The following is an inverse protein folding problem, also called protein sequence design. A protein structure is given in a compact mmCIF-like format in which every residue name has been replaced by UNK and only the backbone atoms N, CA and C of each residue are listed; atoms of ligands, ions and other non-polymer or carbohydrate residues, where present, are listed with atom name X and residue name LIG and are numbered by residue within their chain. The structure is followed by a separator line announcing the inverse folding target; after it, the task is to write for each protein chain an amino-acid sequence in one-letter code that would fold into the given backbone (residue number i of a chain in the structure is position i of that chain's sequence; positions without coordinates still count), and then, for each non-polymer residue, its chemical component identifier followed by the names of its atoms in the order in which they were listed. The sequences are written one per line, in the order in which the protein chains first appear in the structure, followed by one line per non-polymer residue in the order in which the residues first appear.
data_IF_007589757390
#
_entry.id   IF_007589757390
#
_cell.length_a   1.000
_cell.length_b   1.000
_cell.length_c   1.000
_cell.angle_alpha   90.00
_cell.angle_beta   90.00
_cell.angle_gamma   90.00
#
_symmetry.space_group_name_H-M   'P 1'
#
loop_
_entity.id
_entity.type
_entity.pdbx_description
1 polymer ?
#
# COMPACT_ATOMS: atom_id res chain seq x y z
N UNK A 1 14.26 16.13 -5.41
CA UNK A 1 13.31 16.55 -4.29
C UNK A 1 13.08 15.07 -3.96
N UNK A 2 12.48 15.48 -2.87
CA UNK A 2 12.36 13.91 -2.14
C UNK A 2 11.09 14.13 -1.68
N UNK A 3 9.60 13.15 -1.53
CA UNK A 3 8.21 13.38 -1.27
C UNK A 3 7.80 13.62 0.10
N UNK A 4 7.06 14.36 0.86
CA UNK A 4 6.91 14.60 1.85
C UNK A 4 6.28 13.47 2.98
N UNK A 5 6.11 12.11 1.99
CA UNK A 5 5.72 10.62 2.86
C UNK A 5 7.41 10.34 3.38
N UNK A 6 8.20 10.39 2.00
CA UNK A 6 9.37 10.19 2.77
C UNK A 6 9.77 10.83 3.29
N UNK A 7 9.70 11.95 3.58
CA UNK A 7 10.58 12.78 4.35
C UNK A 7 10.01 13.21 5.92
N UNK A 8 9.01 12.45 6.23
CA UNK A 8 7.97 12.51 7.31
C UNK A 8 8.65 10.56 8.06
N UNK A 9 8.60 9.91 6.85
CA UNK A 9 9.14 8.42 7.41
C UNK A 9 10.79 8.62 8.21
N UNK A 10 11.28 9.50 7.20
CA UNK A 10 13.00 9.73 7.45
C UNK A 10 13.21 10.51 8.75
N UNK A 11 12.00 11.07 9.15
CA UNK A 11 12.25 11.83 10.43
C UNK A 11 11.30 10.90 11.67
N UNK A 12 11.02 9.99 11.08
CA UNK A 12 10.49 8.97 12.23
C UNK A 12 9.09 8.94 12.60
N UNK A 13 8.48 10.22 12.24
CA UNK A 13 7.25 10.11 12.35
C UNK A 13 6.35 9.42 11.88
N UNK A 14 5.19 9.20 12.57
CA UNK A 14 4.05 7.98 12.59
C UNK A 14 3.30 8.50 11.56
N UNK A 15 3.27 7.29 10.22
CA UNK A 15 2.62 7.88 8.87
C UNK A 15 1.06 7.48 9.28
N UNK A 16 0.03 8.51 8.60
CA UNK A 16 -1.11 7.10 8.33
C UNK A 16 -1.21 7.81 6.88
N UNK A 17 -1.70 6.16 6.10
CA UNK A 17 -1.53 6.61 4.01
C UNK A 17 -2.70 6.01 3.94
N UNK A 18 -3.56 6.18 3.09
CA UNK A 18 -4.77 5.25 2.82
C UNK A 18 -4.95 5.05 1.23
N UNK A 19 -5.97 4.70 0.85
CA UNK A 19 -6.09 4.26 -0.59
C UNK A 19 -7.70 4.41 -0.84
N UNK A 20 -7.06 4.60 -2.37
CA UNK A 20 -8.60 4.38 -3.25
C UNK A 20 -8.26 3.74 -4.22
N UNK A 21 -9.15 2.72 -5.14
CA UNK A 21 -9.44 2.33 -6.26
C UNK A 21 -10.42 3.17 -7.12
N UNK A 22 -9.48 3.34 -8.26
CA UNK A 22 -10.07 4.81 -9.03
C UNK A 22 -11.18 3.30 -9.91
N UNK A 23 -12.23 4.86 -9.88
CA UNK A 23 -13.40 4.19 -10.55
C UNK A 23 -13.15 3.66 -12.29
N UNK A 24 -14.51 3.05 -12.38
CA UNK A 24 -14.62 2.63 -14.03
C UNK A 24 -14.97 3.99 -14.87
N UNK A 25 -14.79 4.90 -14.78
CA UNK A 25 -14.83 5.91 -15.61
C UNK A 25 -14.25 6.87 -15.63
N UNK A 26 -14.45 7.96 -16.61
CA UNK A 26 -13.69 8.37 -17.71
C UNK A 26 -13.75 10.14 -17.17
N UNK A 27 -14.45 9.91 -15.82
CA UNK A 27 -15.08 11.80 -15.31
C UNK A 27 -14.53 11.73 -14.13
N UNK A 28 -13.29 12.57 -13.87
CA UNK A 28 -12.23 13.01 -13.32
C UNK A 28 -12.88 13.18 -11.38
N UNK A 29 -14.16 13.63 -12.14
CA UNK A 29 -14.98 13.97 -10.97
C UNK A 29 -15.51 13.34 -9.87
N UNK A 30 -15.72 12.00 -10.36
CA UNK A 30 -15.91 10.23 -9.51
C UNK A 30 -14.68 9.97 -9.05
N UNK A 31 -13.35 9.88 -9.30
CA UNK A 31 -11.96 9.77 -8.74
C UNK A 31 -12.28 10.39 -7.53
N UNK A 32 -12.21 11.84 -7.62
CA UNK A 32 -12.03 12.99 -6.78
C UNK A 32 -12.91 12.86 -5.31
N UNK A 33 -14.38 13.12 -5.58
CA UNK A 33 -14.88 12.31 -4.78
C UNK A 33 -14.96 11.11 -4.10
N UNK A 34 -14.17 10.37 -4.50
CA UNK A 34 -13.39 8.92 -3.20
C UNK A 34 -12.42 10.04 -2.74
N UNK A 35 -11.26 10.54 -3.30
CA UNK A 35 -10.11 11.27 -3.11
C UNK A 35 -10.45 12.30 -2.28
N UNK A 36 -10.80 13.38 -2.41
CA UNK A 36 -10.96 14.66 -1.39
C UNK A 36 -11.30 14.71 -0.02
N UNK A 37 -12.13 13.76 0.07
CA UNK A 37 -12.53 13.36 1.79
C UNK A 37 -11.42 13.40 2.36
N UNK A 38 -10.17 12.30 1.65
CA UNK A 38 -8.90 12.02 2.65
C UNK A 38 -7.48 13.57 2.43
N UNK A 39 -8.10 14.15 2.04
CA UNK A 39 -7.05 15.35 1.62
C UNK A 39 -6.76 15.70 3.16
N UNK A 40 -5.35 16.13 4.37
CA UNK A 40 -5.10 16.94 5.10
C UNK A 40 -6.01 15.45 6.17
N UNK A 41 -6.10 14.32 5.91
CA UNK A 41 -6.32 13.02 6.67
C UNK A 41 -5.30 12.33 6.82
N UNK A 42 -4.91 11.53 5.35
CA UNK A 42 -3.64 11.32 5.18
C UNK A 42 -2.71 11.56 4.80
N UNK A 43 -1.57 11.11 4.44
CA UNK A 43 -0.06 11.50 4.88
C UNK A 43 0.15 11.90 3.06
N UNK A 44 -0.38 10.73 2.52
CA UNK A 44 0.02 9.75 0.90
C UNK A 44 -1.35 8.64 0.55
N UNK A 45 -2.03 8.87 -0.64
CA UNK A 45 -2.81 8.41 -1.03
C UNK A 45 -2.30 7.35 -1.77
N UNK A 46 -3.04 5.53 -1.54
CA UNK A 46 -2.60 5.42 -2.75
C UNK A 46 -3.77 4.96 -3.64
N UNK A 47 -3.22 5.06 -5.43
CA UNK A 47 -4.00 4.63 -6.43
C UNK A 47 -3.70 3.34 -6.77
N UNK A 48 -4.63 2.10 -6.36
CA UNK A 48 -4.56 0.91 -6.83
C UNK A 48 -4.63 0.92 -8.48
N UNK A 49 -3.66 -0.45 -8.67
CA UNK A 49 -3.33 -0.40 -10.51
C UNK A 49 -4.66 -1.78 -10.85
N UNK A 50 -5.35 -1.66 -11.06
CA UNK A 50 -6.07 -2.69 -11.40
C UNK A 50 -6.53 -3.90 -10.48
N UNK A 51 -7.13 -3.05 -9.20
CA UNK A 51 -7.49 -3.85 -8.33
C UNK A 51 -8.43 -5.04 -8.55
N UNK A 52 -8.54 -6.56 -8.01
CA UNK A 52 -9.10 -7.38 -7.85
C UNK A 52 -9.15 -8.12 -9.22
N UNK A 53 -7.64 -7.43 -10.19
CA UNK A 53 -7.87 -7.61 -11.84
C UNK A 53 -8.65 -7.31 -12.46
N UNK A 54 -9.46 -5.91 -11.95
CA UNK A 54 -10.75 -5.23 -12.88
C UNK A 54 -10.26 -4.52 -13.44
N UNK A 55 -10.84 -3.68 -14.68
CA UNK A 55 -10.73 -2.46 -15.53
C UNK A 55 -10.90 -1.32 -14.28
N UNK A 56 -10.26 -0.76 -14.56
CA UNK A 56 -10.01 0.84 -13.86
C UNK A 56 -9.58 1.58 -14.37
N UNK A 57 -10.04 3.54 -13.94
CA UNK A 57 -9.45 4.37 -14.12
C UNK A 57 -7.84 3.94 -14.07
N UNK A 58 -7.01 4.60 -15.19
CA UNK A 58 -5.65 3.53 -15.49
C UNK A 58 -4.74 4.59 -13.89
N UNK A 59 -3.54 4.12 -13.31
CA UNK A 59 -3.16 4.33 -11.86
C UNK A 59 -2.41 5.62 -11.82
N UNK A 60 -1.29 5.66 -13.21
CA UNK A 60 -0.94 6.82 -13.24
C UNK A 60 -1.75 8.29 -13.32
N UNK A 61 -2.67 7.99 -14.48
CA UNK A 61 -3.72 9.14 -15.07
C UNK A 61 -4.38 9.74 -13.35
N UNK A 62 -4.87 8.59 -12.44
CA UNK A 62 -5.53 8.87 -10.94
C UNK A 62 -4.43 9.38 -10.45
N UNK A 63 -3.39 9.23 -10.10
CA UNK A 63 -2.44 9.65 -9.59
C UNK A 63 -1.97 11.54 -9.68
N UNK A 64 -1.76 11.56 -11.35
CA UNK A 64 -1.59 12.69 -11.41
C UNK A 64 -2.94 13.51 -11.48
N UNK A 65 -3.99 13.39 -11.16
CA UNK A 65 -5.75 13.96 -10.96
C UNK A 65 -5.53 14.13 -9.43
N UNK A 66 -4.79 13.37 -8.70
CA UNK A 66 -4.93 13.28 -7.23
C UNK A 66 -3.77 14.57 -6.91
N UNK A 67 -2.20 14.64 -7.56
CA UNK A 67 -1.13 15.72 -7.22
C UNK A 67 -1.48 16.96 -7.65
N UNK A 68 -2.51 16.71 -8.73
CA UNK A 68 -3.04 18.20 -8.62
C UNK A 68 -4.33 18.96 -8.25
N UNK A 69 -4.70 18.23 -7.09
CA UNK A 69 -5.86 18.56 -6.11
C UNK A 69 -4.70 18.53 -4.78
N UNK A 70 -3.90 18.51 -4.87
CA UNK A 70 -3.00 18.60 -3.40
C UNK A 70 -2.90 17.52 -2.67
N UNK A 71 -3.14 16.12 -3.24
CA UNK A 71 -3.32 15.29 -2.70
C UNK A 71 -1.47 14.28 -3.01
N UNK A 72 -0.73 13.96 -2.04
CA UNK A 72 0.38 13.53 -2.17
C UNK A 72 0.23 11.71 -3.05
N UNK A 73 0.27 11.43 -3.80
CA UNK A 73 0.25 10.06 -4.33
C UNK A 73 0.94 8.93 -3.98
N UNK A 74 0.60 7.81 -3.91
CA UNK A 74 1.72 6.67 -4.22
C UNK A 74 1.02 5.60 -5.43
N UNK A 75 1.93 5.70 -6.30
CA UNK A 75 1.35 4.91 -7.64
C UNK A 75 1.92 3.78 -7.37
N UNK A 76 0.42 2.80 -7.05
CA UNK A 76 0.91 1.35 -7.63
C UNK A 76 1.06 0.83 -8.89
N UNK A 77 2.01 -0.20 -9.14
CA UNK A 77 2.64 -0.72 -10.35
C UNK A 77 2.26 -2.34 -10.70
N UNK A 78 1.76 -2.30 -11.38
CA UNK A 78 1.87 -4.20 -11.55
C UNK A 78 2.20 -4.38 -12.62
N UNK A 79 2.98 -5.91 -12.16
CA UNK A 79 3.69 -6.35 -13.61
C UNK A 79 2.72 -7.49 -14.54
N UNK A 80 1.66 -7.20 -13.89
CA UNK A 80 0.52 -8.32 -14.51
C UNK A 80 0.20 -7.94 -16.05
N UNK A 81 -0.25 -6.70 -16.29
CA UNK A 81 -0.76 -5.99 -17.56
C UNK A 81 0.36 -5.78 -18.67
N UNK A 82 1.74 -5.48 -18.29
CA UNK A 82 2.39 -4.64 -19.25
C UNK A 82 4.14 -5.48 -19.13
N UNK A 83 4.65 -5.23 -20.31
CA UNK A 83 6.06 -5.32 -20.12
C UNK A 83 6.73 -4.70 -20.45
N UNK A 84 7.85 -5.07 -20.09
CA UNK A 84 9.19 -4.45 -19.29
C UNK A 84 9.19 -3.02 -20.10
N UNK A 85 9.11 -2.64 -21.53
CA UNK A 85 8.84 -1.28 -22.30
C UNK A 85 8.27 -0.66 -22.04
N UNK A 86 6.41 -1.15 -21.49
CA UNK A 86 5.55 -0.23 -20.98
C UNK A 86 5.69 0.14 -19.55
N UNK A 87 6.42 -0.69 -18.82
CA UNK A 87 6.77 -0.71 -17.41
C UNK A 87 7.70 0.77 -17.15
N UNK A 88 8.97 0.40 -17.74
CA UNK A 88 9.53 1.10 -18.22
C UNK A 88 9.63 2.93 -18.21
N UNK A 89 8.06 2.95 -19.65
CA UNK A 89 8.11 4.47 -20.07
C UNK A 89 6.83 4.72 -19.40
N UNK A 90 6.28 3.82 -18.49
CA UNK A 90 5.26 4.57 -17.08
C UNK A 90 6.02 4.94 -16.05
N UNK A 91 6.99 4.58 -15.38
CA UNK A 91 8.06 4.99 -14.49
C UNK A 91 8.58 6.06 -15.19
N UNK A 92 9.62 6.27 -16.47
CA UNK A 92 9.57 7.82 -17.06
C UNK A 92 8.58 8.83 -16.89
N UNK A 93 7.09 8.29 -17.31
CA UNK A 93 5.86 9.10 -17.30
C UNK A 93 6.03 9.94 -15.71
N UNK A 94 5.88 8.75 -15.31
CA UNK A 94 5.52 9.22 -13.51
C UNK A 94 6.23 10.07 -13.25
N UNK A 95 8.03 9.86 -13.55
CA UNK A 95 8.45 10.93 -12.75
C UNK A 95 8.76 12.44 -13.83
N UNK A 96 8.42 11.96 -14.77
CA UNK A 96 7.81 13.55 -15.50
C UNK A 96 6.60 14.04 -14.70
N UNK A 97 5.79 13.62 -14.28
CA UNK A 97 4.85 14.36 -13.29
C UNK A 97 5.12 14.70 -12.52
N UNK A 98 5.87 14.15 -11.59
CA UNK A 98 7.11 14.71 -10.74
C UNK A 98 5.75 13.92 -9.65
N UNK A 99 5.72 12.57 -9.80
CA UNK A 99 4.81 11.40 -8.92
C UNK A 99 6.34 10.85 -8.33
N UNK A 100 6.44 11.05 -7.13
CA UNK A 100 7.82 10.69 -6.31
C UNK A 100 7.70 8.98 -5.48
N UNK A 101 6.44 8.44 -5.05
CA UNK A 101 6.21 7.45 -4.19
C UNK A 101 5.53 6.96 -5.26
N UNK A 102 6.10 5.26 -5.64
CA UNK A 102 5.73 4.07 -6.17
C UNK A 102 5.19 2.93 -5.14
N UNK A 103 4.46 2.33 -5.15
CA UNK A 103 4.27 0.79 -4.52
C UNK A 103 4.40 -0.33 -5.91
N UNK A 104 5.31 -1.12 -5.62
CA UNK A 104 5.76 -2.44 -6.81
C UNK A 104 4.80 -3.20 -6.39
N UNK A 105 3.74 -3.87 -7.41
CA UNK A 105 2.72 -5.27 -7.37
C UNK A 105 3.21 -5.95 -8.12
N UNK A 106 2.79 -7.75 -7.85
CA UNK A 106 2.76 -8.50 -8.39
C UNK A 106 1.61 -7.91 -9.89
N UNK A 107 0.75 -7.99 -8.72
CA UNK A 107 -0.40 -7.73 -9.63
C UNK A 107 -1.53 -9.34 -9.62
N UNK A 108 -3.09 -9.21 -9.49
CA UNK A 108 -3.70 -10.71 -9.20
C UNK A 108 -4.22 -11.48 -10.54
N UNK A 109 -4.43 -12.57 -10.37
CA UNK A 109 -4.23 -13.68 -11.42
C UNK A 109 -5.55 -12.86 -12.26
N UNK A 110 -5.27 -12.59 -13.83
CA UNK A 110 -6.92 -12.21 -14.41
C UNK A 110 -7.92 -13.08 -14.68
N UNK A 111 -7.70 -13.94 -14.06
CA UNK A 111 -8.57 -15.20 -13.96
C UNK A 111 -9.79 -15.00 -12.77
N UNK A 112 -9.48 -14.25 -11.88
CA UNK A 112 -9.93 -13.89 -10.60
C UNK A 112 -11.16 -12.29 -10.61
N UNK A 113 -10.30 -11.52 -12.13
CA UNK A 113 -11.12 -10.47 -12.26
C UNK A 113 -12.49 -10.04 -13.17
N UNK A 114 -12.88 -9.19 -14.03
CA UNK A 114 -13.91 -9.57 -14.59
C UNK A 114 -13.40 -9.45 -16.19
N UNK A 115 -12.54 -9.44 -16.42
CA UNK A 115 -12.16 -10.21 -17.71
C UNK A 115 -10.99 -11.44 -17.92
N UNK A 116 -11.61 -12.80 -17.61
CA UNK A 116 -11.03 -14.09 -16.93
C UNK A 116 -10.36 -14.89 -18.25
N UNK A 117 -9.88 -14.24 -19.53
CA UNK A 117 -9.97 -14.71 -20.61
C UNK A 117 -8.47 -13.20 -20.78
N UNK A 118 -8.30 -12.35 -20.29
CA UNK A 118 -7.22 -11.71 -20.60
C UNK A 118 -5.58 -12.25 -20.37
N UNK A 119 -4.55 -12.16 -20.97
CA UNK A 119 -3.37 -12.71 -20.81
C UNK A 119 -2.58 -11.70 -20.42
N UNK A 120 -1.67 -12.11 -18.72
CA UNK A 120 -1.01 -11.94 -18.47
C UNK A 120 0.27 -11.40 -18.78
N UNK A 121 0.65 -10.47 -18.79
CA UNK A 121 2.00 -10.40 -19.70
C UNK A 121 3.18 -10.92 -18.28
N UNK A 122 3.38 -10.52 -17.18
CA UNK A 122 3.79 -10.69 -15.93
C UNK A 122 5.96 -10.63 -16.66
N UNK A 123 6.47 -10.32 -17.60
CA UNK A 123 7.43 -10.27 -18.35
C UNK A 123 8.42 -9.71 -17.34
N UNK A 124 8.09 -8.98 -16.16
CA UNK A 124 9.22 -8.46 -14.74
C UNK A 124 8.02 -9.24 -13.62
N UNK A 125 9.21 -9.59 -12.63
CA UNK A 125 8.11 -9.78 -11.12
C UNK A 125 8.97 -8.18 -10.25
N UNK A 126 7.95 -8.38 -9.39
CA UNK A 126 7.97 -7.54 -8.89
C UNK A 126 9.57 -7.24 -8.29
N UNK A 127 10.63 -8.39 -7.68
CA UNK A 127 11.40 -7.56 -7.54
C UNK A 127 12.38 -6.77 -8.87
N UNK A 128 12.23 -7.86 -9.63
CA UNK A 128 13.06 -7.19 -10.88
C UNK A 128 12.62 -5.97 -10.86
N UNK A 129 10.77 -5.40 -11.41
CA UNK A 129 11.16 -4.16 -11.56
C UNK A 129 11.02 -2.86 -10.47
N UNK A 130 11.34 -3.68 -9.32
CA UNK A 130 11.99 -2.70 -8.15
C UNK A 130 13.25 -2.20 -8.66
N UNK A 131 14.11 -3.25 -9.17
CA UNK A 131 15.81 -3.02 -9.78
C UNK A 131 15.08 -2.18 -10.85
N UNK A 132 14.77 -2.56 -11.53
CA UNK A 132 14.79 -1.68 -12.58
C UNK A 132 14.46 0.00 -11.89
N UNK A 133 13.42 0.08 -11.31
CA UNK A 133 13.19 1.39 -11.06
C UNK A 133 14.43 2.14 -10.03
N UNK A 134 14.58 1.19 -9.28
CA UNK A 134 16.14 1.50 -8.43
C UNK A 134 17.50 1.73 -9.54
N UNK A 135 17.72 1.04 -10.47
CA UNK A 135 18.56 1.36 -11.14
C UNK A 135 18.50 2.91 -11.73
N UNK A 136 17.18 2.80 -12.33
CA UNK A 136 16.87 4.05 -13.41
C UNK A 136 17.24 5.29 -12.23
N UNK A 137 16.49 5.52 -11.47
CA UNK A 137 16.71 6.43 -9.87
C UNK A 137 18.09 6.90 -10.07
N UNK A 138 19.20 5.31 -9.93
CA UNK A 138 20.51 5.13 -8.90
C UNK A 138 21.75 5.92 -10.17
N UNK A 139 21.43 5.41 -11.63
CA UNK A 139 22.71 5.41 -12.24
C UNK A 139 21.70 5.96 -13.56
N UNK A 140 20.50 6.65 -13.67
CA UNK A 140 19.89 7.72 -14.85
C UNK A 140 19.76 6.93 -16.53
N UNK A 141 19.82 5.73 -16.25
CA UNK A 141 19.45 5.20 -17.63
C UNK A 141 19.14 3.85 -17.39
N UNK A 142 18.48 2.87 -18.23
CA UNK A 142 17.72 1.85 -18.54
C UNK A 142 18.70 0.51 -18.13
N UNK A 143 18.32 -0.21 -17.74
CA UNK A 143 18.95 -1.78 -17.15
C UNK A 143 19.47 -2.33 -18.78
N UNK A 144 19.27 -1.75 -19.92
CA UNK A 144 20.03 -1.92 -20.80
C UNK A 144 21.60 -0.87 -21.62
N UNK A 145 21.46 0.36 -20.12
CA UNK A 145 22.31 1.15 -20.75
C UNK A 145 21.82 2.46 -21.15
N UNK A 146 20.22 2.46 -21.89
CA UNK A 146 20.17 3.89 -22.53
C UNK A 146 20.11 5.09 -21.50
N UNK A 147 20.74 5.83 -21.48
CA UNK A 147 20.65 6.87 -20.95
C UNK A 147 19.21 8.15 -20.73
N UNK A 148 18.47 7.76 -19.80
CA UNK A 148 17.26 8.28 -19.47
C UNK A 148 17.88 10.17 -19.08
N UNK A 149 16.90 11.11 -19.75
CA UNK A 149 17.17 12.55 -19.48
C UNK A 149 16.46 12.85 -17.76
N UNK A 150 17.13 13.65 -17.52
CA UNK A 150 16.36 13.75 -15.75
C UNK A 150 16.54 13.42 -14.68
N UNK A 151 16.00 13.30 -13.66
CA UNK A 151 16.52 12.82 -12.59
C UNK A 151 15.19 12.16 -11.67
N UNK A 152 14.88 11.41 -11.72
CA UNK A 152 13.95 10.73 -11.11
C UNK A 152 14.32 10.12 -9.89
N UNK A 153 13.04 10.68 -8.79
CA UNK A 153 13.49 10.33 -7.41
C UNK A 153 12.71 9.61 -6.48
N UNK A 154 12.29 8.59 -6.85
CA UNK A 154 11.30 7.63 -6.55
C UNK A 154 11.65 7.35 -4.92
N UNK A 155 10.95 7.10 -4.20
CA UNK A 155 10.52 6.52 -3.02
C UNK A 155 10.21 5.31 -3.33
N UNK A 156 10.71 4.25 -3.10
CA UNK A 156 9.90 2.89 -3.43
C UNK A 156 9.63 1.91 -2.52
N UNK A 157 8.44 1.61 -2.91
CA UNK A 157 7.49 1.00 -1.76
C UNK A 157 7.40 -0.40 -2.40
N UNK A 158 6.89 -1.46 -1.19
CA UNK A 158 6.99 -3.41 -1.31
C UNK A 158 6.18 -3.26 -1.21
N UNK A 159 4.97 -4.27 -1.76
CA UNK A 159 3.95 -4.86 -0.95
C UNK A 159 4.56 -5.96 -0.52
N UNK A 160 4.33 -6.73 1.05
CA UNK A 160 4.55 -7.26 1.84
C UNK A 160 3.17 -7.97 2.56
N UNK A 161 3.16 -8.73 3.47
CA UNK A 161 2.34 -9.87 3.90
C UNK A 161 2.34 -10.54 4.96
N UNK A 162 2.68 -9.56 6.16
CA UNK A 162 3.15 -10.44 7.61
C UNK A 162 2.09 -11.75 7.46
N UNK A 163 2.96 -12.43 8.53
CA UNK A 163 2.30 -13.83 8.94
C UNK A 163 2.57 -14.15 9.77
N UNK A 164 1.98 -14.90 11.08
CA UNK A 164 2.73 -15.38 12.51
C UNK A 164 3.69 -16.36 12.36
N UNK A 165 5.02 -16.43 11.86
CA UNK A 165 6.25 -16.85 11.46
C UNK A 165 5.79 -17.98 12.36
N UNK A 166 5.96 -19.32 11.30
CA UNK A 166 6.30 -21.18 12.05
C UNK A 166 7.91 -20.80 12.15
N UNK A 167 8.39 -22.08 13.22
CA UNK A 167 9.65 -22.54 13.20
C UNK A 167 10.23 -22.12 11.60
N UNK A 168 11.27 -21.51 11.39
CA UNK A 168 12.61 -22.36 10.24
C UNK A 168 11.79 -21.34 9.07
N UNK A 169 10.79 -20.25 9.10
CA UNK A 169 10.36 -18.99 8.55
C UNK A 169 11.61 -18.33 8.15
N UNK A 170 11.32 -18.04 6.57
CA UNK A 170 12.38 -17.13 6.15
C UNK A 170 11.51 -16.05 5.61
N UNK A 171 11.86 -15.25 5.29
CA UNK A 171 11.30 -14.04 4.39
C UNK A 171 11.61 -13.68 2.77
N UNK A 172 11.44 -15.13 2.24
CA UNK A 172 11.55 -15.51 0.88
C UNK A 172 10.88 -14.54 -0.19
N UNK A 173 9.70 -14.30 0.25
CA UNK A 173 9.20 -12.69 -0.71
C UNK A 173 10.01 -11.64 -0.32
N UNK A 174 9.99 -11.08 0.49
CA UNK A 174 10.24 -9.90 0.48
C UNK A 174 12.21 -9.56 0.66
N UNK A 175 13.08 -10.57 1.24
CA UNK A 175 14.46 -10.47 1.20
C UNK A 175 14.81 -9.83 -0.63
N UNK A 176 14.40 -10.36 -1.56
CA UNK A 176 14.87 -10.10 -2.89
C UNK A 176 14.21 -8.13 -3.32
N UNK A 177 12.91 -8.24 -2.58
CA UNK A 177 12.61 -6.86 -2.88
C UNK A 177 13.41 -5.59 -2.50
N UNK A 178 13.89 -6.11 -0.84
CA UNK A 178 14.77 -5.48 -0.10
C UNK A 178 16.07 -5.22 -0.81
N UNK A 179 16.80 -6.45 -1.24
CA UNK A 179 18.12 -6.54 -2.15
C UNK A 179 17.52 -5.69 -3.44
N UNK A 180 16.88 -5.42 -4.12
CA UNK A 180 16.50 -4.81 -5.04
C UNK A 180 16.56 -2.80 -4.83
N UNK A 181 16.21 -2.79 -3.84
CA UNK A 181 16.08 -0.83 -3.83
C UNK A 181 14.83 -0.58 -2.92
N UNK A 182 14.08 -1.67 -2.92
CA UNK A 182 12.64 -1.24 -1.80
C UNK A 182 13.09 -0.41 -0.53
N UNK A 183 12.70 0.67 0.05
CA UNK A 183 13.07 1.43 0.93
C UNK A 183 11.78 1.78 2.24
N UNK A 184 10.53 1.36 1.76
CA UNK A 184 9.14 1.35 2.60
C UNK A 184 8.47 0.12 2.34
N UNK A 185 7.47 -0.32 3.10
CA UNK A 185 7.03 -1.81 3.02
C UNK A 185 5.85 -1.11 2.74
N UNK A 186 4.54 -1.48 2.38
CA UNK A 186 2.86 -1.66 2.63
C UNK A 186 2.72 -2.92 2.90
N UNK A 187 1.73 -3.23 3.72
CA UNK A 187 1.70 -4.33 3.92
C UNK A 187 -0.30 -4.71 3.84
N UNK A 188 -0.35 -6.00 3.58
CA UNK A 188 -1.35 -6.72 3.76
C UNK A 188 -2.42 -6.49 5.04
N UNK A 189 -3.28 -6.78 5.38
CA UNK A 189 -4.04 -6.56 6.65
C UNK A 189 -3.07 -7.16 7.99
N UNK A 190 -2.71 -6.64 8.73
CA UNK A 190 -2.45 -6.87 10.03
C UNK A 190 -2.96 -6.01 11.20
N UNK A 191 -3.98 -6.80 11.65
CA UNK A 191 -4.76 -5.92 12.80
C UNK A 191 -4.36 -6.78 14.16
N UNK A 192 -3.10 -7.42 14.15
CA UNK A 192 -2.44 -7.90 15.29
C UNK A 192 -1.47 -7.59 15.69
N UNK A 193 -1.15 -7.15 16.86
CA UNK A 193 -0.18 -6.38 17.27
C UNK A 193 1.36 -7.64 17.50
N UNK A 194 0.43 -8.30 18.51
CA UNK A 194 1.89 -9.71 18.87
C UNK A 194 2.52 -10.23 17.23
N UNK A 195 1.37 -10.81 16.57
CA UNK A 195 1.67 -11.19 15.37
C UNK A 195 2.44 -10.66 14.29
N UNK A 196 2.58 -9.31 14.72
CA UNK A 196 3.15 -7.78 14.05
C UNK A 196 4.79 -8.14 14.72
N UNK A 197 4.74 -7.99 16.19
CA UNK A 197 6.12 -8.15 17.01
C UNK A 197 7.20 -9.54 16.62
N UNK A 198 6.25 -10.90 16.51
CA UNK A 198 6.78 -11.86 16.23
C UNK A 198 7.18 -11.96 14.84
N UNK A 199 6.91 -11.50 14.03
CA UNK A 199 7.07 -11.11 12.37
C UNK A 199 8.88 -10.29 12.46
N UNK A 200 8.45 -9.12 13.07
CA UNK A 200 9.29 -8.40 12.87
C UNK A 200 11.09 -8.91 13.68
N UNK A 201 10.90 -9.42 14.68
CA UNK A 201 11.94 -10.30 15.52
C UNK A 201 11.99 -11.59 14.57
N UNK A 202 11.48 -12.16 13.20
CA UNK A 202 11.97 -13.17 12.52
C UNK A 202 12.80 -12.37 11.28
N UNK A 203 12.08 -11.04 11.32
CA UNK A 203 13.40 -10.02 10.07
C UNK A 203 14.18 -10.00 10.37
N UNK A 204 14.50 -9.40 11.72
CA UNK A 204 15.32 -9.11 12.69
C UNK A 204 16.83 -10.33 12.12
N UNK A 205 16.20 -11.52 13.01
CA UNK A 205 16.66 -12.73 13.04
C UNK A 205 17.57 -13.20 11.51
N UNK A 206 16.64 -12.78 10.76
CA UNK A 206 17.42 -12.87 9.06
C UNK A 206 17.70 -11.56 8.77
N UNK A 207 17.98 -10.75 9.52
CA UNK A 207 19.38 -9.75 9.06
C UNK A 207 18.17 -8.86 8.02
N UNK A 208 16.96 -8.63 7.57
CA UNK A 208 16.25 -7.58 7.22
C UNK A 208 15.65 -6.90 8.24
N UNK A 209 15.99 -6.38 9.82
CA UNK A 209 15.49 -5.85 10.73
C UNK A 209 15.86 -4.24 10.14
N UNK A 210 15.23 -3.31 10.37
CA UNK A 210 15.17 -1.96 10.26
C UNK A 210 15.58 -1.42 8.65
N UNK A 211 15.76 -2.37 7.82
CA UNK A 211 15.76 -2.41 5.72
C UNK A 211 14.84 -1.26 5.62
N UNK A 212 13.42 -1.92 6.33
CA UNK A 212 12.63 -1.32 5.47
C UNK A 212 11.66 -0.06 6.51
N UNK A 213 11.04 0.85 6.20
CA UNK A 213 10.10 1.59 6.44
C UNK A 213 8.91 1.20 6.43
N UNK A 214 7.92 0.17 7.48
CA UNK A 214 6.72 -0.32 8.08
C UNK A 214 5.94 0.37 7.84
N UNK A 215 5.00 0.49 7.23
CA UNK A 215 3.54 0.59 7.44
C UNK A 215 2.62 -0.18 6.88
N UNK A 216 1.72 -0.65 7.61
CA UNK A 216 0.73 -1.62 8.54
C UNK A 216 -0.52 -1.52 7.63
N UNK A 217 -0.92 -2.28 7.02
CA UNK A 217 -2.18 -2.22 6.36
C UNK A 217 -3.40 -2.54 7.72
N UNK A 218 -4.73 -1.81 7.57
CA UNK A 218 -5.40 -1.87 8.72
C UNK A 218 -6.49 -1.34 8.02
N UNK A 219 -7.90 -2.01 8.97
CA UNK A 219 -9.04 -1.76 8.20
C UNK A 219 -10.02 -0.98 8.96
N UNK A 220 -11.13 -0.16 8.99
CA UNK A 220 -12.16 0.04 10.16
C UNK A 220 -13.61 -0.72 9.31
N UNK A 221 -14.02 -2.09 9.93
CA UNK A 221 -14.81 -2.95 8.95
C UNK A 221 -16.04 -1.99 9.45
N UNK A 222 -17.32 -2.38 8.01
CA UNK A 222 -18.08 -1.75 7.54
C UNK A 222 -19.42 -2.71 8.95
N UNK A 223 -18.76 -3.78 8.89
CA UNK A 223 -19.91 -5.24 9.29
C UNK A 223 -18.79 -6.08 9.62
N UNK A 224 -19.57 -6.67 10.92
CA UNK A 224 -18.85 -8.22 11.01
C UNK A 224 -18.62 -9.09 10.07
N UNK A 225 -19.85 -8.97 9.03
CA UNK A 225 -19.89 -9.60 7.47
C UNK A 225 -18.66 -9.74 7.07
N UNK A 226 -18.13 -8.44 6.74
CA UNK A 226 -17.16 -8.27 5.80
C UNK A 226 -15.61 -8.25 6.91
N UNK A 227 -15.75 -7.98 8.17
CA UNK A 227 -14.75 -8.62 9.08
C UNK A 227 -14.40 -9.82 8.64
N UNK A 228 -14.99 -10.86 9.45
CA UNK A 228 -15.29 -12.45 8.99
C UNK A 228 -14.50 -12.36 7.15
N UNK A 229 -15.33 -11.79 6.46
CA UNK A 229 -15.08 -11.82 4.70
C UNK A 229 -13.70 -11.53 4.87
N UNK A 230 -13.24 -10.86 4.77
CA UNK A 230 -11.61 -10.36 5.13
C UNK A 230 -10.62 -11.46 5.83
N UNK A 231 -11.15 -11.70 6.40
CA UNK A 231 -10.27 -12.93 7.22
C UNK A 231 -10.08 -14.05 6.78
N UNK A 232 -11.32 -14.66 6.17
CA UNK A 232 -11.40 -15.92 5.58
C UNK A 232 -11.23 -15.93 3.72
N UNK A 233 -11.22 -14.96 3.50
CA UNK A 233 -11.03 -14.87 1.66
C UNK A 233 -9.45 -13.82 1.31
N UNK A 234 -9.52 -13.16 2.17
CA UNK A 234 -8.24 -12.12 1.79
C UNK A 234 -7.00 -12.95 1.82
N UNK A 235 -5.79 -13.11 1.58
CA UNK A 235 -4.83 -13.87 1.27
C UNK A 235 -3.95 -13.05 2.09
N UNK A 236 -3.28 -13.66 3.42
CA UNK A 236 -1.89 -12.98 4.43
C UNK A 236 -2.95 -11.83 4.97
N UNK A 237 -4.40 -11.67 5.40
CA UNK A 237 -4.87 -10.98 5.94
C UNK A 237 -5.03 -11.04 7.79
N UNK A 238 -4.87 -10.70 8.21
CA UNK A 238 -4.44 -10.99 9.77
C UNK A 238 -5.43 -10.32 10.68
N UNK A 239 -6.98 -10.64 10.72
CA UNK A 239 -8.02 -10.35 11.51
C UNK A 239 -8.49 -11.05 12.80
N UNK A 240 -8.08 -10.69 14.22
CA UNK A 240 -8.22 -12.01 15.36
C UNK A 240 -9.84 -11.30 15.45
N UNK A 241 -10.63 -12.90 16.02
CA UNK A 241 -11.55 -13.34 16.23
C UNK A 241 -11.93 -12.39 17.08
N UNK A 242 -11.53 -11.21 17.88
CA UNK A 242 -11.98 -10.53 19.02
C UNK A 242 -12.80 -9.22 17.94
N UNK A 243 -12.49 -9.14 17.03
CA UNK A 243 -12.73 -8.26 16.22
C UNK A 243 -13.99 -8.22 15.58
N UNK A 244 -13.69 -9.62 14.72
CA UNK A 244 -15.32 -10.19 14.17
C UNK A 244 -16.32 -10.23 15.51
N UNK A 245 -16.12 -10.89 16.70
CA UNK A 245 -16.80 -10.70 18.07
C UNK A 245 -17.47 -9.34 18.41
N UNK A 246 -16.68 -8.64 18.89
CA UNK A 246 -16.98 -7.34 18.72
C UNK A 246 -17.77 -6.19 17.72
N UNK A 247 -17.62 -6.85 16.48
CA UNK A 247 -18.41 -5.72 15.61
C UNK A 247 -20.01 -7.07 15.47
N UNK A 248 -19.83 -8.20 15.92
CA UNK A 248 -21.27 -8.85 15.62
C UNK A 248 -22.10 -8.20 17.13
N UNK A 249 -21.49 -7.59 18.12
CA UNK A 249 -22.42 -7.34 19.19
C UNK A 249 -22.40 -5.54 18.78
N UNK A 250 -22.31 -4.98 17.82
CA UNK A 250 -22.34 -3.52 17.68
C UNK A 250 -23.35 -3.19 17.71
N UNK A 251 -23.79 -2.61 18.47
CA UNK A 251 -25.63 -1.57 17.75
C UNK A 251 -25.11 -0.70 16.60
N UNK A 252 -24.21 0.05 16.72
CA UNK A 252 -23.93 0.66 15.22
C UNK A 252 -22.55 -0.02 14.98
N UNK A 253 -22.37 -0.69 13.71
CA UNK A 253 -21.05 -1.25 13.59
C UNK A 253 -20.24 -0.18 12.57
N UNK A 254 -20.80 0.82 11.68
CA UNK A 254 -19.62 1.40 11.23
C UNK A 254 -18.71 2.53 12.40
N UNK A 255 -19.41 3.00 13.66
CA UNK A 255 -19.06 3.53 14.42
C UNK A 255 -17.92 2.84 15.32
N UNK A 256 -18.32 1.45 15.45
CA UNK A 256 -17.72 0.18 15.96
C UNK A 256 -16.38 -0.17 15.39
N UNK A 257 -16.56 -0.14 13.81
CA UNK A 257 -15.31 -0.49 13.11
C UNK A 257 -14.28 0.58 13.37
N UNK A 258 -14.71 2.12 13.10
CA UNK A 258 -13.63 3.14 13.11
C UNK A 258 -12.85 3.49 14.73
N UNK A 259 -13.82 2.51 16.31
CA UNK A 259 -13.19 2.32 17.48
C UNK A 259 -12.28 1.78 17.27
N UNK A 260 -12.25 0.40 16.83
CA UNK A 260 -11.34 -1.05 16.71
C UNK A 260 -10.18 -0.78 15.78
N UNK A 261 -10.86 0.20 15.05
CA UNK A 261 -9.19 0.40 13.95
C UNK A 261 -8.44 1.34 14.42
N UNK A 262 -8.91 2.11 14.91
CA UNK A 262 -8.09 3.40 15.82
C UNK A 262 -7.45 2.75 17.21
N UNK A 263 -8.35 1.99 17.69
CA UNK A 263 -7.27 1.23 18.90
C UNK A 263 -6.31 0.74 18.48
N UNK A 264 -6.54 -0.31 17.50
CA UNK A 264 -5.41 -1.22 16.78
C UNK A 264 -4.61 -0.77 16.16
N UNK A 265 -4.88 0.61 15.61
CA UNK A 265 -3.86 1.57 14.87
C UNK A 265 -2.54 2.10 16.19
N UNK A 266 -3.35 2.61 17.26
CA UNK A 266 -2.57 2.81 18.62
C UNK A 266 -1.50 1.70 19.36
N UNK A 267 -2.24 0.71 19.29
CA UNK A 267 -1.20 -0.46 19.81
C UNK A 267 -0.26 -0.56 18.63
N UNK A 268 -0.33 -0.94 17.11
CA UNK A 268 0.72 -1.06 16.43
C UNK A 268 1.72 0.47 16.42
N UNK A 269 1.45 1.58 16.48
CA UNK A 269 2.41 2.67 17.21
C UNK A 269 3.24 2.30 18.30
N UNK A 270 2.69 1.24 19.10
CA UNK A 270 4.17 1.03 20.08
C UNK A 270 4.70 -0.27 20.13
N UNK A 271 4.53 -0.63 18.61
CA UNK A 271 5.74 -1.98 18.41
C UNK A 271 6.56 -1.41 17.49
N UNK A 272 7.65 -1.70 17.94
CA UNK A 272 8.92 -1.18 17.52
C UNK A 272 8.98 -1.98 15.46
N UNK A 273 9.65 -0.99 14.99
CA UNK A 273 9.76 -1.15 13.79
C UNK A 273 8.69 -0.72 12.88
N UNK A 274 7.31 -0.45 13.16
CA UNK A 274 6.41 0.14 12.77
C UNK A 274 6.65 2.00 12.88
N UNK A 275 6.19 2.32 11.44
CA UNK A 275 6.50 3.32 10.50
C UNK A 275 5.31 4.44 10.27
N UNK A 276 4.12 3.91 10.43
CA UNK A 276 2.99 3.91 10.45
C UNK A 276 1.92 2.88 9.95
N UNK A 277 0.85 3.33 9.40
CA UNK A 277 -0.28 2.35 8.78
C UNK A 277 -0.90 3.01 7.17
N UNK A 278 -1.49 1.81 6.73
CA UNK A 278 -2.17 2.44 5.99
C UNK A 278 -3.63 1.80 5.76
N UNK A 279 -4.51 2.35 6.12
CA UNK A 279 -6.01 2.76 6.34
C UNK A 279 -6.66 2.43 5.18
N UNK A 280 -6.70 0.84 4.56
CA UNK A 280 -7.99 0.35 3.43
C UNK A 280 -9.04 0.28 4.22
N UNK A 281 -10.32 1.61 3.54
CA UNK A 281 -11.58 1.09 3.65
C UNK A 281 -12.03 0.75 2.17
N UNK A 282 -12.25 -0.09 1.24
CA UNK A 282 -12.90 -0.56 0.28
C UNK A 282 -14.34 -0.16 0.20
N UNK A 283 -15.17 0.31 -0.65
CA UNK A 283 -16.24 0.94 -0.72
C UNK A 283 -16.46 2.00 0.43
N UNK A 284 -15.90 2.40 1.46
CA UNK A 284 -16.34 3.26 2.65
C UNK A 284 -14.93 4.37 3.02
N UNK A 285 -14.35 4.61 1.74
CA UNK A 285 -13.22 5.43 1.95
C UNK A 285 -13.29 6.73 2.96
N UNK A 286 -14.55 7.29 2.98
CA UNK A 286 -15.40 8.14 4.04
C UNK A 286 -15.27 7.88 5.47
N UNK A 287 -15.43 6.54 5.36
CA UNK A 287 -14.65 6.85 6.99
C UNK A 287 -13.30 6.65 7.54
N UNK A 288 -12.46 6.77 6.85
CA UNK A 288 -10.80 7.47 7.26
C UNK A 288 -11.07 8.63 8.02
N UNK A 289 -11.47 9.76 7.63
CA UNK A 289 -11.46 10.73 8.55
C UNK A 289 -11.81 10.58 9.65
N UNK A 290 -12.82 9.94 10.29
CA UNK A 290 -12.89 9.37 11.26
C UNK A 290 -12.09 8.68 12.66
N UNK A 291 -11.50 7.69 11.46
CA UNK A 291 -10.27 7.35 12.33
C UNK A 291 -9.00 7.79 12.85
N UNK A 292 -9.26 8.59 12.07
CA UNK A 292 -7.49 9.01 11.87
C UNK A 292 -7.73 10.48 13.07
N UNK A 293 -9.39 10.98 13.03
CA UNK A 293 -9.30 11.50 14.04
C UNK A 293 -9.29 11.08 15.64
N UNK A 294 -9.85 10.33 15.96
CA UNK A 294 -9.73 9.38 16.85
C UNK A 294 -7.93 9.11 17.22
N UNK A 295 -7.19 8.90 16.20
CA UNK A 295 -5.68 8.66 16.70
C UNK A 295 -5.11 9.80 16.73
N UNK A 296 -5.74 10.68 16.18
CA UNK A 296 -5.11 12.58 16.48
C UNK A 296 -5.49 12.65 18.28
N UNK A 297 -6.95 12.61 17.90
CA UNK A 297 -7.12 13.05 19.54
C UNK A 297 -6.28 11.93 20.31
N UNK A 298 -5.84 11.10 20.22
CA UNK A 298 -5.47 10.66 21.75
C UNK A 298 -3.49 10.49 21.57
N UNK A 299 -3.11 11.46 20.45
CA UNK A 299 -1.67 12.24 20.55
C UNK A 299 -1.03 11.32 19.49
N UNK A 300 -1.44 10.65 18.63
CA UNK A 300 -0.49 9.94 17.30
C UNK A 300 -0.90 10.75 16.13
#
# INVERSE_FOLDING_TARGET
MTSSLQEKLNSGKFVMTAEVTPPLSSNPADLLAKALPLKGYADAVNVTDGASAKTHLDSLVAAIILKENGIEPILQLTCRDRNRIALQSELIGAAAMGIQNILVLTGDDPKKGDQPDAKPVFDLNSAELIATAAHIRDKGELPHGRKVNGSPSWFIGVADAPVDPPEGWTPKSLAPKVAAGGQFAQTQFCMDADVLRRYFQRLEDNGLGGKLKYIVGVCPPASAKQARWIKENLFGAIIPDWVVDRMEGAENPKAEGQKICAEIILQLAEVPGVSGVHIMAPINEASIPGVVDMVRAAGK
#
